data_IF_872456563234
#
_entry.id   IF_872456563234
#
_cell.length_a   1.000
_cell.length_b   1.000
_cell.length_c   1.000
_cell.angle_alpha   90.00
_cell.angle_beta   90.00
_cell.angle_gamma   90.00
#
_symmetry.space_group_name_H-M   'P 1'
#
loop_
_entity.id
_entity.type
_entity.pdbx_description
1 polymer ?
2 non-polymer ?
3 non-polymer ?
4 non-polymer ?
5 non-polymer ?
6 water ?
#
# COMPACT_ATOMS: atom_id res chain seq x y z
N UNK A 4 4.88 -1.39 31.51
CA UNK A 4 3.41 -1.66 31.63
C UNK A 4 2.86 -2.14 30.28
N UNK A 5 2.01 -3.16 30.32
CA UNK A 5 1.43 -3.71 29.09
C UNK A 5 0.54 -2.70 28.37
N UNK A 6 0.20 -3.00 27.13
CA UNK A 6 -0.61 -2.11 26.30
C UNK A 6 -1.59 -2.90 25.44
N UNK A 7 -2.79 -2.38 25.31
CA UNK A 7 -3.75 -2.85 24.31
C UNK A 7 -4.40 -1.65 23.64
N UNK A 8 -5.02 -1.89 22.49
CA UNK A 8 -5.62 -0.82 21.69
C UNK A 8 -7.10 -1.09 21.44
N UNK A 9 -7.87 0.00 21.34
CA UNK A 9 -9.24 -0.06 20.85
C UNK A 9 -9.34 0.86 19.62
N UNK A 10 -9.91 0.34 18.54
CA UNK A 10 -10.04 1.09 17.30
C UNK A 10 -11.51 1.20 16.93
N UNK A 11 -12.03 2.43 16.86
CA UNK A 11 -13.43 2.67 16.49
C UNK A 11 -13.55 2.65 14.97
N UNK A 12 -14.37 1.73 14.46
CA UNK A 12 -14.49 1.51 13.02
C UNK A 12 -15.89 1.12 12.58
N UNK A 13 -16.91 1.52 13.35
CA UNK A 13 -18.29 1.05 13.12
C UNK A 13 -19.08 1.90 12.11
N UNK A 14 -18.47 2.96 11.59
CA UNK A 14 -19.19 3.97 10.82
C UNK A 14 -19.61 3.59 9.41
N UNK A 15 -20.78 4.10 9.01
CA UNK A 15 -21.33 3.87 7.68
C UNK A 15 -20.56 4.64 6.60
N UNK A 16 -20.07 5.83 6.94
CA UNK A 16 -19.40 6.69 5.98
C UNK A 16 -20.32 7.11 4.84
N UNK A 17 -21.47 7.66 5.20
CA UNK A 17 -22.51 8.02 4.24
C UNK A 17 -22.00 8.97 3.15
N UNK A 18 -21.18 9.96 3.52
CA UNK A 18 -20.70 10.96 2.58
C UNK A 18 -19.59 10.47 1.62
N UNK A 19 -19.21 9.20 1.74
CA UNK A 19 -18.37 8.54 0.74
C UNK A 19 -19.21 8.08 -0.45
N UNK A 20 -20.53 7.96 -0.24
CA UNK A 20 -21.46 7.46 -1.26
C UNK A 20 -20.96 6.16 -1.88
N UNK A 21 -20.79 5.17 -1.00
CA UNK A 21 -20.15 3.90 -1.34
C UNK A 21 -20.89 2.73 -0.72
N UNK A 22 -20.75 1.56 -1.33
CA UNK A 22 -21.24 0.33 -0.74
C UNK A 22 -20.31 -0.19 0.36
N UNK A 23 -19.09 0.35 0.44
CA UNK A 23 -18.15 0.00 1.49
C UNK A 23 -18.45 0.77 2.77
N UNK A 24 -18.15 0.16 3.93
CA UNK A 24 -18.15 0.96 5.16
C UNK A 24 -16.98 1.93 5.17
N UNK A 25 -17.03 2.91 6.07
CA UNK A 25 -16.15 4.08 6.05
C UNK A 25 -14.65 3.77 6.08
N UNK A 26 -14.24 2.86 6.95
CA UNK A 26 -12.81 2.66 7.21
C UNK A 26 -12.10 1.74 6.21
N UNK A 27 -12.84 1.14 5.28
CA UNK A 27 -12.24 0.24 4.28
C UNK A 27 -11.69 0.95 3.05
N UNK A 28 -12.04 2.23 2.86
CA UNK A 28 -11.46 3.02 1.77
C UNK A 28 -9.96 3.13 2.01
N UNK A 29 -9.19 3.11 0.92
CA UNK A 29 -7.75 2.94 1.01
C UNK A 29 -6.98 4.26 1.03
N UNK A 30 -5.86 4.23 1.76
CA UNK A 30 -4.79 5.22 1.65
C UNK A 30 -3.53 4.44 1.29
N UNK A 31 -2.84 4.89 0.24
CA UNK A 31 -1.62 4.22 -0.25
C UNK A 31 -1.85 2.72 -0.46
N UNK A 32 -3.00 2.37 -1.04
CA UNK A 32 -3.31 1.00 -1.42
C UNK A 32 -3.79 0.09 -0.29
N UNK A 33 -4.02 0.65 0.89
CA UNK A 33 -4.37 -0.14 2.06
C UNK A 33 -5.47 0.54 2.89
N UNK A 34 -6.46 -0.25 3.37
CA UNK A 34 -7.60 0.35 4.10
C UNK A 34 -7.15 1.26 5.22
N UNK A 35 -7.88 2.36 5.43
CA UNK A 35 -7.57 3.28 6.52
C UNK A 35 -7.40 2.53 7.85
N UNK A 36 -8.30 1.60 8.14
CA UNK A 36 -8.26 0.87 9.40
C UNK A 36 -7.01 -0.01 9.52
N UNK A 37 -6.53 -0.56 8.39
CA UNK A 37 -5.31 -1.38 8.39
C UNK A 37 -4.09 -0.56 8.81
N UNK A 38 -4.02 0.69 8.37
CA UNK A 38 -2.97 1.61 8.83
C UNK A 38 -2.96 1.70 10.36
N UNK A 39 -4.13 1.89 10.95
CA UNK A 39 -4.24 2.05 12.40
C UNK A 39 -3.91 0.75 13.13
N UNK A 40 -4.38 -0.37 12.61
CA UNK A 40 -4.04 -1.68 13.16
C UNK A 40 -2.52 -1.90 13.17
N UNK A 41 -1.87 -1.60 12.05
CA UNK A 41 -0.41 -1.76 11.95
C UNK A 41 0.31 -0.87 12.96
N UNK A 42 -0.13 0.38 13.06
CA UNK A 42 0.43 1.31 14.04
C UNK A 42 0.24 0.80 15.46
N UNK A 43 -0.95 0.26 15.75
CA UNK A 43 -1.23 -0.35 17.05
C UNK A 43 -0.27 -1.50 17.33
N UNK A 44 -0.01 -2.32 16.30
CA UNK A 44 0.93 -3.42 16.42
C UNK A 44 2.37 -2.92 16.62
N UNK A 45 2.76 -1.88 15.88
CA UNK A 45 4.10 -1.27 16.04
C UNK A 45 4.37 -0.81 17.48
N UNK A 46 3.33 -0.32 18.14
CA UNK A 46 3.43 0.14 19.54
C UNK A 46 3.68 -1.00 20.52
N UNK A 47 3.40 -2.23 20.09
CA UNK A 47 3.52 -3.40 20.95
C UNK A 47 2.23 -3.72 21.67
N UNK A 48 1.10 -3.46 21.01
CA UNK A 48 -0.22 -3.77 21.58
C UNK A 48 -0.39 -5.26 21.72
N UNK A 49 -0.85 -5.69 22.89
CA UNK A 49 -1.07 -7.10 23.18
C UNK A 49 -2.38 -7.57 22.54
N UNK A 50 -3.44 -6.79 22.74
CA UNK A 50 -4.71 -7.00 22.05
C UNK A 50 -5.09 -5.76 21.27
N UNK A 51 -5.78 -5.96 20.15
CA UNK A 51 -6.34 -4.88 19.37
C UNK A 51 -7.83 -5.15 19.25
N UNK A 52 -8.63 -4.32 19.93
CA UNK A 52 -10.09 -4.49 19.91
C UNK A 52 -10.68 -3.62 18.82
N UNK A 53 -11.21 -4.27 17.78
CA UNK A 53 -11.78 -3.57 16.64
C UNK A 53 -13.29 -3.46 16.82
N UNK A 54 -13.76 -2.24 17.07
CA UNK A 54 -15.19 -1.98 17.19
C UNK A 54 -15.75 -1.79 15.78
N UNK A 55 -16.60 -2.70 15.34
CA UNK A 55 -17.17 -2.64 13.99
C UNK A 55 -18.69 -2.72 14.06
N UNK A 56 -19.34 -2.37 12.95
CA UNK A 56 -20.80 -2.29 12.89
C UNK A 56 -21.32 -2.35 11.46
N UNK A 57 -21.36 -1.19 10.81
CA UNK A 57 -21.84 -1.11 9.42
C UNK A 57 -20.88 -1.84 8.47
N UNK A 58 -21.46 -2.52 7.48
CA UNK A 58 -20.67 -3.29 6.52
C UNK A 58 -19.88 -4.41 7.17
N UNK A 59 -20.49 -5.03 8.19
CA UNK A 59 -19.83 -6.06 8.99
C UNK A 59 -19.23 -7.19 8.17
N UNK A 60 -20.00 -7.71 7.22
CA UNK A 60 -19.54 -8.82 6.39
C UNK A 60 -18.36 -8.41 5.50
N UNK A 61 -18.40 -7.20 4.95
CA UNK A 61 -17.29 -6.66 4.16
C UNK A 61 -16.04 -6.45 5.01
N UNK A 62 -16.22 -5.93 6.23
CA UNK A 62 -15.11 -5.78 7.17
C UNK A 62 -14.44 -7.13 7.41
N UNK A 63 -15.26 -8.15 7.65
CA UNK A 63 -14.76 -9.51 7.93
C UNK A 63 -13.98 -10.10 6.75
N UNK A 64 -14.48 -9.91 5.54
CA UNK A 64 -13.80 -10.45 4.34
C UNK A 64 -12.51 -9.68 4.01
N UNK A 65 -12.55 -8.35 4.11
CA UNK A 65 -11.40 -7.51 3.78
C UNK A 65 -10.26 -7.55 4.80
N UNK A 66 -10.61 -7.83 6.06
CA UNK A 66 -9.62 -7.84 7.16
C UNK A 66 -9.52 -9.21 7.82
N UNK A 67 -9.83 -10.25 7.05
CA UNK A 67 -9.92 -11.62 7.56
C UNK A 67 -8.70 -12.10 8.34
N UNK A 68 -7.51 -11.71 7.87
CA UNK A 68 -6.25 -12.18 8.46
C UNK A 68 -5.68 -11.29 9.56
N UNK A 69 -6.40 -10.23 9.94
CA UNK A 69 -5.90 -9.29 10.94
C UNK A 69 -6.05 -9.86 12.34
N UNK A 70 -5.00 -9.71 13.15
CA UNK A 70 -4.99 -10.20 14.53
C UNK A 70 -5.69 -9.19 15.45
N UNK A 71 -7.02 -9.20 15.39
CA UNK A 71 -7.84 -8.30 16.19
C UNK A 71 -8.97 -9.06 16.86
N UNK A 72 -9.49 -8.48 17.94
CA UNK A 72 -10.70 -8.97 18.59
C UNK A 72 -11.89 -8.25 17.96
N UNK A 73 -12.79 -9.03 17.34
CA UNK A 73 -13.94 -8.48 16.64
C UNK A 73 -15.07 -8.16 17.61
N UNK A 74 -15.27 -6.86 17.86
CA UNK A 74 -16.28 -6.41 18.81
C UNK A 74 -17.41 -5.68 18.07
N UNK A 75 -18.55 -6.34 17.95
CA UNK A 75 -19.67 -5.81 17.18
C UNK A 75 -20.48 -4.82 18.02
N UNK A 76 -20.66 -3.61 17.48
CA UNK A 76 -21.48 -2.58 18.10
C UNK A 76 -22.76 -2.42 17.27
N UNK A 77 -23.85 -3.01 17.75
CA UNK A 77 -25.11 -3.06 16.99
C UNK A 77 -25.78 -1.69 16.84
N UNK A 78 -25.58 -0.81 17.82
CA UNK A 78 -26.11 0.55 17.77
C UNK A 78 -25.00 1.55 18.07
N UNK A 79 -24.87 2.55 17.21
CA UNK A 79 -23.86 3.60 17.39
C UNK A 79 -24.36 4.67 18.35
N UNK A 80 -24.33 4.35 19.64
CA UNK A 80 -24.82 5.26 20.67
C UNK A 80 -23.75 6.21 21.21
N UNK A 81 -22.56 6.19 20.60
CA UNK A 81 -21.50 7.16 20.95
C UNK A 81 -20.14 6.51 21.16
N UNK A 82 -19.11 7.33 21.16
CA UNK A 82 -17.74 6.85 21.29
C UNK A 82 -17.47 6.16 22.63
N UNK A 83 -18.12 6.62 23.70
CA UNK A 83 -17.99 5.97 25.02
C UNK A 83 -18.66 4.60 25.02
N UNK A 84 -19.83 4.51 24.38
CA UNK A 84 -20.56 3.26 24.22
C UNK A 84 -19.76 2.26 23.38
N UNK A 85 -19.13 2.76 22.31
CA UNK A 85 -18.27 1.95 21.46
C UNK A 85 -17.14 1.31 22.27
N UNK A 86 -16.39 2.13 23.00
CA UNK A 86 -15.26 1.65 23.80
C UNK A 86 -15.72 0.69 24.90
N UNK A 87 -16.91 0.92 25.48
CA UNK A 87 -17.41 0.05 26.54
C UNK A 87 -17.74 -1.35 26.07
N UNK A 88 -17.97 -1.54 24.76
CA UNK A 88 -18.19 -2.88 24.22
C UNK A 88 -16.94 -3.76 24.35
N UNK A 89 -15.76 -3.13 24.32
CA UNK A 89 -14.49 -3.84 24.47
C UNK A 89 -13.97 -3.88 25.92
N UNK A 90 -14.56 -3.06 26.77
CA UNK A 90 -14.09 -2.87 28.15
C UNK A 90 -13.96 -4.15 28.97
N UNK A 91 -14.92 -5.09 28.84
CA UNK A 91 -14.80 -6.34 29.59
C UNK A 91 -13.50 -7.11 29.33
N UNK A 92 -12.83 -6.82 28.21
CA UNK A 92 -11.60 -7.49 27.84
C UNK A 92 -10.34 -6.72 28.25
N UNK A 93 -10.51 -5.54 28.84
CA UNK A 93 -9.37 -4.76 29.31
C UNK A 93 -8.79 -5.41 30.57
N UNK A 94 -7.46 -5.53 30.62
CA UNK A 94 -6.77 -5.93 31.84
C UNK A 94 -6.72 -4.72 32.74
N UNK A 95 -6.91 -4.92 34.04
CA UNK A 95 -6.96 -3.81 34.99
C UNK A 95 -5.69 -2.97 34.97
N UNK A 96 -4.53 -3.62 34.88
CA UNK A 96 -3.25 -2.90 34.94
C UNK A 96 -2.46 -2.91 33.62
N UNK A 97 -3.16 -2.93 32.50
CA UNK A 97 -2.56 -2.62 31.20
C UNK A 97 -3.03 -1.23 30.81
N UNK A 98 -2.23 -0.53 30.01
CA UNK A 98 -2.67 0.71 29.41
C UNK A 98 -3.56 0.42 28.22
N UNK A 99 -4.50 1.32 27.94
CA UNK A 99 -5.39 1.20 26.78
C UNK A 99 -5.33 2.50 26.01
N UNK A 100 -5.01 2.42 24.72
CA UNK A 100 -5.00 3.58 23.83
C UNK A 100 -6.22 3.51 22.92
N UNK A 101 -6.97 4.59 22.81
CA UNK A 101 -8.16 4.64 21.96
C UNK A 101 -7.84 5.37 20.66
N UNK A 102 -8.11 4.70 19.55
CA UNK A 102 -7.79 5.22 18.23
C UNK A 102 -9.00 5.14 17.32
N UNK A 103 -8.98 5.92 16.24
CA UNK A 103 -10.13 5.99 15.33
C UNK A 103 -9.74 5.48 13.96
N UNK A 104 -10.57 4.59 13.42
CA UNK A 104 -10.27 3.88 12.19
C UNK A 104 -10.27 4.74 10.93
N UNK A 105 -10.83 5.94 11.03
CA UNK A 105 -10.86 6.89 9.93
C UNK A 105 -9.77 7.97 10.04
N UNK A 106 -8.82 7.77 10.93
CA UNK A 106 -7.68 8.68 11.12
C UNK A 106 -6.38 7.90 10.99
N UNK A 107 -6.00 7.53 9.75
CA UNK A 107 -4.92 6.58 9.51
C UNK A 107 -3.48 7.11 9.65
N UNK A 108 -3.30 8.43 9.69
CA UNK A 108 -1.96 9.02 9.65
C UNK A 108 -1.28 9.14 11.02
N UNK A 109 -1.99 8.78 12.09
CA UNK A 109 -1.45 8.90 13.44
C UNK A 109 -0.17 8.07 13.59
N UNK A 110 0.92 8.68 14.03
CA UNK A 110 2.23 8.01 14.08
C UNK A 110 2.53 7.31 15.40
N UNK A 111 3.34 6.25 15.31
CA UNK A 111 3.85 5.53 16.46
C UNK A 111 4.57 6.46 17.44
N UNK A 112 5.37 7.37 16.88
CA UNK A 112 6.18 8.28 17.68
C UNK A 112 5.32 9.20 18.55
N UNK A 113 4.25 9.73 17.96
CA UNK A 113 3.30 10.57 18.70
C UNK A 113 2.59 9.78 19.80
N UNK A 114 2.21 8.55 19.49
CA UNK A 114 1.49 7.70 20.43
C UNK A 114 2.38 7.20 21.59
N UNK A 115 3.64 6.91 21.29
CA UNK A 115 4.62 6.56 22.33
C UNK A 115 4.79 7.70 23.33
N UNK A 116 4.80 8.92 22.81
CA UNK A 116 4.91 10.13 23.62
C UNK A 116 3.66 10.37 24.47
N UNK A 117 2.49 10.05 23.89
CA UNK A 117 1.22 10.14 24.62
C UNK A 117 1.21 9.18 25.79
N UNK A 118 1.57 7.92 25.53
CA UNK A 118 1.59 6.88 26.55
C UNK A 118 2.57 7.20 27.69
N UNK A 119 3.77 7.65 27.33
CA UNK A 119 4.80 8.05 28.29
C UNK A 119 4.32 9.14 29.24
N UNK A 120 3.53 10.08 28.73
CA UNK A 120 3.05 11.22 29.53
C UNK A 120 1.87 10.88 30.45
N UNK A 121 1.32 9.67 30.33
CA UNK A 121 0.17 9.28 31.14
C UNK A 121 0.55 9.12 32.61
N UNK A 122 -0.03 9.95 33.50
CA UNK A 122 0.23 9.80 34.92
C UNK A 122 -0.55 8.63 35.51
N UNK A 123 -0.01 8.00 36.56
CA UNK A 123 -0.62 6.83 37.18
C UNK A 123 -2.06 7.13 37.59
N UNK A 124 -2.96 6.19 37.29
CA UNK A 124 -4.41 6.34 37.53
C UNK A 124 -5.07 7.53 36.83
N UNK A 125 -4.36 8.13 35.86
CA UNK A 125 -4.83 9.33 35.17
C UNK A 125 -5.04 9.10 33.69
N UNK A 126 -5.14 10.19 32.94
CA UNK A 126 -5.35 10.14 31.50
C UNK A 126 -4.32 10.98 30.76
N UNK A 127 -3.87 10.49 29.61
CA UNK A 127 -3.09 11.28 28.67
C UNK A 127 -3.99 11.59 27.47
N UNK A 128 -4.20 12.87 27.19
CA UNK A 128 -5.07 13.30 26.11
C UNK A 128 -4.24 13.90 24.97
N UNK A 129 -4.46 13.40 23.76
CA UNK A 129 -3.81 13.95 22.57
C UNK A 129 -4.58 15.18 22.11
N UNK A 130 -3.89 16.31 22.04
CA UNK A 130 -4.48 17.57 21.60
C UNK A 130 -3.77 18.07 20.34
N UNK A 131 -4.37 19.06 19.68
CA UNK A 131 -3.79 19.65 18.48
C UNK A 131 -4.15 21.14 18.40
N UNK A 132 -3.20 21.94 17.91
CA UNK A 132 -3.42 23.38 17.73
C UNK A 132 -3.93 23.69 16.34
N UNK A 133 -5.10 24.31 16.26
CA UNK A 133 -5.71 24.73 15.00
C UNK A 133 -5.74 26.25 14.92
N UNK A 134 -5.47 26.79 13.73
CA UNK A 134 -5.53 28.24 13.52
C UNK A 134 -6.98 28.72 13.55
N UNK A 135 -7.88 27.91 13.01
CA UNK A 135 -9.32 28.12 13.17
C UNK A 135 -9.91 26.95 13.94
N UNK A 136 -9.97 27.06 15.29
CA UNK A 136 -10.49 25.99 16.14
C UNK A 136 -12.02 25.95 16.23
N UNK A 137 -12.71 26.79 15.44
CA UNK A 137 -14.17 26.89 15.50
C UNK A 137 -14.84 25.53 15.35
N UNK A 138 -15.66 25.17 16.34
CA UNK A 138 -16.43 23.93 16.32
C UNK A 138 -15.88 22.83 17.22
N UNK A 139 -14.60 22.92 17.58
CA UNK A 139 -13.94 21.88 18.36
C UNK A 139 -13.83 22.25 19.84
N UNK A 140 -13.78 21.25 20.70
CA UNK A 140 -13.70 21.45 22.14
C UNK A 140 -12.36 22.03 22.58
N UNK A 141 -12.40 23.17 23.26
CA UNK A 141 -11.19 23.88 23.66
C UNK A 141 -10.60 23.27 24.93
N UNK A 142 -9.29 23.09 24.93
CA UNK A 142 -8.57 22.54 26.08
C UNK A 142 -8.32 23.65 27.10
N UNK A 143 -8.80 23.43 28.32
CA UNK A 143 -8.59 24.37 29.42
C UNK A 143 -7.55 23.78 30.38
N UNK A 144 -6.39 24.42 30.45
CA UNK A 144 -5.32 24.00 31.35
C UNK A 144 -5.29 24.87 32.61
N UNK A 145 -5.22 24.22 33.77
CA UNK A 145 -4.98 24.92 35.03
C UNK A 145 -3.81 24.26 35.76
N UNK A 146 -2.66 24.96 35.73
CA UNK A 146 -1.39 24.44 36.24
C UNK A 146 -0.98 23.10 35.61
N UNK A 147 -0.72 23.13 34.31
CA UNK A 147 -0.16 21.99 33.57
C UNK A 147 -1.13 20.92 33.12
N UNK A 148 -2.30 20.83 33.76
CA UNK A 148 -3.23 19.73 33.53
C UNK A 148 -4.57 20.17 32.96
N UNK A 149 -5.23 19.26 32.25
CA UNK A 149 -6.51 19.55 31.60
C UNK A 149 -7.63 19.45 32.62
N UNK A 150 -8.27 20.58 32.90
CA UNK A 150 -9.36 20.64 33.87
C UNK A 150 -10.74 20.60 33.21
N UNK A 151 -10.80 20.94 31.92
CA UNK A 151 -12.06 20.91 31.19
C UNK A 151 -11.83 20.94 29.68
N UNK A 152 -12.75 20.32 28.95
CA UNK A 152 -12.84 20.45 27.51
C UNK A 152 -14.13 21.21 27.24
N UNK A 153 -14.01 22.49 26.86
CA UNK A 153 -15.17 23.36 26.69
C UNK A 153 -15.59 23.41 25.22
N UNK A 154 -16.84 23.02 24.96
CA UNK A 154 -17.34 22.95 23.59
C UNK A 154 -17.65 24.33 23.02
N UNK A 155 -17.69 24.42 21.70
CA UNK A 155 -17.90 25.68 20.97
C UNK A 155 -19.05 26.49 21.55
N UNK A 156 -20.22 25.86 21.65
CA UNK A 156 -21.46 26.55 22.07
C UNK A 156 -21.47 27.03 23.54
N UNK A 157 -20.58 26.48 24.37
CA UNK A 157 -20.50 26.86 25.78
C UNK A 157 -19.40 27.87 26.09
N UNK A 158 -18.39 27.95 25.22
CA UNK A 158 -17.19 28.74 25.50
C UNK A 158 -17.46 30.24 25.52
N UNK A 159 -16.79 30.95 26.42
CA UNK A 159 -16.84 32.41 26.45
C UNK A 159 -15.86 33.02 25.45
N UNK A 160 -15.94 34.33 25.27
CA UNK A 160 -15.11 35.04 24.28
C UNK A 160 -13.63 34.67 24.40
N UNK A 161 -13.11 34.72 25.63
CA UNK A 161 -11.71 34.40 25.91
C UNK A 161 -11.36 32.96 25.49
N UNK A 162 -12.22 32.02 25.85
CA UNK A 162 -12.00 30.60 25.55
C UNK A 162 -12.09 30.29 24.06
N UNK A 163 -12.97 30.99 23.35
CA UNK A 163 -13.10 30.84 21.90
C UNK A 163 -11.77 31.08 21.15
N UNK A 164 -10.91 31.93 21.70
CA UNK A 164 -9.59 32.21 21.12
C UNK A 164 -8.52 31.16 21.47
N UNK A 165 -8.86 30.18 22.31
CA UNK A 165 -7.96 29.05 22.56
C UNK A 165 -7.85 28.22 21.29
N UNK A 166 -6.62 27.97 20.85
CA UNK A 166 -6.35 27.27 19.59
C UNK A 166 -6.17 25.77 19.79
N UNK A 167 -5.79 25.35 21.00
CA UNK A 167 -5.61 23.94 21.32
C UNK A 167 -6.96 23.25 21.51
N UNK A 168 -7.19 22.17 20.77
CA UNK A 168 -8.45 21.45 20.83
C UNK A 168 -8.27 19.95 21.08
N UNK A 169 -9.38 19.29 21.43
CA UNK A 169 -9.41 17.87 21.74
C UNK A 169 -9.48 17.01 20.46
N UNK A 170 -8.66 15.97 20.40
CA UNK A 170 -8.69 15.03 19.28
C UNK A 170 -9.54 13.79 19.59
N UNK A 171 -9.75 13.50 20.87
CA UNK A 171 -10.46 12.30 21.29
C UNK A 171 -9.55 11.10 21.49
N UNK A 172 -8.30 11.20 21.06
CA UNK A 172 -7.33 10.12 21.24
C UNK A 172 -6.77 10.23 22.65
N UNK A 173 -6.81 9.12 23.38
CA UNK A 173 -6.42 9.14 24.80
C UNK A 173 -5.92 7.80 25.28
N UNK A 174 -5.16 7.83 26.38
CA UNK A 174 -4.64 6.64 27.02
C UNK A 174 -4.97 6.67 28.51
N UNK A 175 -5.40 5.53 29.04
CA UNK A 175 -5.61 5.35 30.47
C UNK A 175 -5.54 3.86 30.77
N UNK A 176 -5.41 3.50 32.05
CA UNK A 176 -5.36 2.08 32.44
C UNK A 176 -6.75 1.44 32.32
N UNK A 177 -6.77 0.11 32.19
CA UNK A 177 -8.02 -0.63 31.98
C UNK A 177 -9.02 -0.48 33.12
N UNK A 178 -8.53 -0.51 34.36
CA UNK A 178 -9.40 -0.36 35.53
C UNK A 178 -10.13 0.98 35.52
N UNK A 179 -9.39 2.04 35.19
CA UNK A 179 -9.95 3.38 35.13
C UNK A 179 -10.99 3.51 34.00
N UNK A 180 -10.72 2.89 32.85
CA UNK A 180 -11.70 2.88 31.76
C UNK A 180 -13.01 2.22 32.19
N UNK A 181 -12.91 1.03 32.78
CA UNK A 181 -14.09 0.30 33.25
C UNK A 181 -14.90 1.14 34.24
N UNK A 182 -14.21 1.77 35.17
CA UNK A 182 -14.81 2.65 36.18
C UNK A 182 -15.56 3.83 35.55
N UNK A 183 -14.85 4.62 34.75
CA UNK A 183 -15.41 5.87 34.23
C UNK A 183 -16.44 5.67 33.11
N UNK A 184 -16.26 4.63 32.29
CA UNK A 184 -17.22 4.37 31.19
C UNK A 184 -18.62 4.09 31.72
N UNK A 185 -18.71 3.39 32.85
CA UNK A 185 -19.99 3.09 33.49
C UNK A 185 -20.68 4.34 34.02
N UNK A 186 -19.95 5.45 34.12
CA UNK A 186 -20.48 6.71 34.64
C UNK A 186 -20.77 7.76 33.57
N UNK A 187 -20.52 7.42 32.30
CA UNK A 187 -20.80 8.34 31.21
C UNK A 187 -22.30 8.31 30.89
N UNK A 188 -22.92 9.48 30.82
CA UNK A 188 -24.33 9.61 30.48
C UNK A 188 -24.50 10.15 29.07
N UNK A 189 -25.76 10.30 28.66
CA UNK A 189 -26.08 10.83 27.33
C UNK A 189 -26.94 12.08 27.38
N UNK A 190 -26.88 12.82 28.49
CA UNK A 190 -27.67 14.05 28.63
C UNK A 190 -27.05 15.20 27.85
N UNK A 191 -27.30 15.21 26.55
CA UNK A 191 -26.81 16.26 25.66
C UNK A 191 -27.69 16.36 24.42
N UNK A 192 -27.45 17.37 23.60
CA UNK A 192 -28.28 17.63 22.42
C UNK A 192 -28.36 16.45 21.45
N UNK A 193 -27.30 15.63 21.43
CA UNK A 193 -27.20 14.49 20.51
C UNK A 193 -27.70 13.19 21.13
N UNK A 194 -27.85 13.15 22.45
CA UNK A 194 -28.25 11.94 23.14
C UNK A 194 -27.25 10.80 23.03
N UNK A 195 -25.96 11.16 22.94
CA UNK A 195 -24.89 10.18 22.78
C UNK A 195 -23.99 10.11 24.01
N UNK A 196 -23.38 8.94 24.21
CA UNK A 196 -22.41 8.73 25.27
C UNK A 196 -21.00 9.05 24.74
N UNK A 197 -20.48 10.21 25.13
CA UNK A 197 -19.21 10.71 24.61
C UNK A 197 -18.02 10.28 25.46
N UNK A 198 -16.98 9.75 24.80
CA UNK A 198 -15.71 9.42 25.47
C UNK A 198 -15.07 10.67 26.09
N UNK A 199 -15.31 11.83 25.47
CA UNK A 199 -14.88 13.14 25.97
C UNK A 199 -15.15 13.35 27.46
N UNK A 200 -16.28 12.84 27.94
CA UNK A 200 -16.70 13.01 29.33
C UNK A 200 -15.79 12.34 30.37
N UNK A 201 -14.88 11.47 29.93
CA UNK A 201 -13.90 10.86 30.84
C UNK A 201 -12.98 11.90 31.49
N UNK A 202 -12.74 13.01 30.82
CA UNK A 202 -11.87 14.06 31.35
C UNK A 202 -12.53 14.73 32.56
N UNK A 203 -13.83 15.00 32.44
CA UNK A 203 -14.61 15.52 33.57
C UNK A 203 -14.65 14.50 34.72
N UNK A 204 -14.91 13.24 34.39
CA UNK A 204 -14.98 12.18 35.40
C UNK A 204 -13.64 11.95 36.11
N UNK A 205 -12.55 12.04 35.35
CA UNK A 205 -11.21 11.93 35.93
C UNK A 205 -10.94 13.07 36.92
N UNK A 206 -11.30 14.30 36.55
CA UNK A 206 -11.13 15.45 37.44
C UNK A 206 -12.00 15.32 38.69
N UNK A 207 -13.22 14.83 38.52
CA UNK A 207 -14.11 14.49 39.63
C UNK A 207 -13.45 13.59 40.66
N UNK A 208 -12.70 12.59 40.18
CA UNK A 208 -12.00 11.63 41.05
C UNK A 208 -10.62 12.12 41.52
N UNK A 209 -10.31 13.38 41.27
CA UNK A 209 -8.98 13.94 41.57
C UNK A 209 -7.86 13.12 40.94
N UNK A 210 -8.08 12.73 39.68
CA UNK A 210 -7.07 12.05 38.88
C UNK A 210 -6.59 13.01 37.79
N UNK A 211 -5.30 12.94 37.49
CA UNK A 211 -4.65 13.92 36.62
C UNK A 211 -4.89 13.63 35.14
N UNK A 212 -5.23 14.67 34.38
CA UNK A 212 -5.34 14.58 32.94
C UNK A 212 -4.26 15.47 32.30
N UNK A 213 -3.33 14.85 31.57
CA UNK A 213 -2.20 15.55 30.97
C UNK A 213 -2.38 15.70 29.46
N UNK A 214 -2.16 16.92 28.96
CA UNK A 214 -2.26 17.19 27.52
C UNK A 214 -0.93 16.92 26.82
N UNK A 215 -1.01 16.25 25.67
CA UNK A 215 0.15 15.99 24.82
C UNK A 215 -0.18 16.44 23.39
N UNK A 216 0.52 17.45 22.91
CA UNK A 216 0.24 18.01 21.59
C UNK A 216 0.80 17.15 20.48
N UNK A 217 0.02 17.01 19.41
CA UNK A 217 0.50 16.37 18.18
C UNK A 217 1.31 17.39 17.40
N UNK A 218 2.42 16.95 16.81
CA UNK A 218 3.31 17.84 16.08
C UNK A 218 2.72 18.27 14.73
N UNK A 219 2.05 17.34 14.06
CA UNK A 219 1.46 17.60 12.76
C UNK A 219 -0.07 17.57 12.87
N UNK A 220 -0.71 18.65 12.40
CA UNK A 220 -2.17 18.73 12.36
C UNK A 220 -2.76 17.57 11.55
N UNK A 221 -2.17 17.32 10.39
CA UNK A 221 -2.68 16.29 9.47
C UNK A 221 -2.61 14.88 10.05
N UNK A 222 -1.70 14.65 10.98
CA UNK A 222 -1.52 13.33 11.59
C UNK A 222 -2.79 12.84 12.30
N UNK A 223 -3.56 13.76 12.88
CA UNK A 223 -4.79 13.41 13.60
C UNK A 223 -6.07 13.63 12.79
N UNK A 224 -5.94 14.06 11.53
CA UNK A 224 -7.10 14.32 10.66
C UNK A 224 -7.80 13.05 10.23
N UNK A 225 -9.13 13.05 10.34
CA UNK A 225 -9.97 11.97 9.81
C UNK A 225 -10.52 12.33 8.44
N UNK A 226 -10.97 11.33 7.69
CA UNK A 226 -11.58 11.56 6.38
C UNK A 226 -13.04 11.14 6.42
N UNK A 227 -13.93 12.10 6.19
CA UNK A 227 -15.39 11.85 6.18
C UNK A 227 -15.96 11.72 4.76
N UNK A 228 -15.18 12.14 3.78
CA UNK A 228 -15.56 12.00 2.38
C UNK A 228 -14.28 11.82 1.55
N UNK A 229 -14.43 11.60 0.25
CA UNK A 229 -13.29 11.28 -0.60
C UNK A 229 -12.38 12.47 -0.90
N UNK A 230 -12.91 13.69 -0.81
CA UNK A 230 -12.09 14.90 -0.93
C UNK A 230 -11.07 14.94 0.21
N UNK A 231 -11.55 14.70 1.42
CA UNK A 231 -10.69 14.67 2.61
C UNK A 231 -9.71 13.50 2.53
N UNK A 232 -10.18 12.37 2.02
CA UNK A 232 -9.33 11.21 1.84
C UNK A 232 -8.18 11.49 0.87
N UNK A 233 -8.49 12.19 -0.23
CA UNK A 233 -7.47 12.59 -1.20
C UNK A 233 -6.41 13.50 -0.58
N UNK A 234 -6.84 14.37 0.34
CA UNK A 234 -5.90 15.23 1.07
C UNK A 234 -4.98 14.41 1.97
N UNK A 235 -5.52 13.40 2.64
CA UNK A 235 -4.69 12.50 3.46
C UNK A 235 -3.70 11.72 2.60
N UNK A 236 -4.16 11.25 1.44
CA UNK A 236 -3.31 10.53 0.48
C UNK A 236 -2.09 11.38 0.09
N UNK A 237 -2.33 12.63 -0.30
CA UNK A 237 -1.23 13.49 -0.75
C UNK A 237 -0.27 13.83 0.38
N UNK A 238 -0.78 14.13 1.56
CA UNK A 238 0.06 14.35 2.73
C UNK A 238 0.94 13.12 3.00
N UNK A 239 0.34 11.93 2.89
CA UNK A 239 1.04 10.68 3.17
C UNK A 239 2.14 10.41 2.13
N UNK A 240 1.80 10.55 0.85
CA UNK A 240 2.79 10.36 -0.22
C UNK A 240 3.94 11.37 -0.13
N UNK A 241 3.62 12.64 0.15
CA UNK A 241 4.66 13.67 0.32
C UNK A 241 5.65 13.29 1.42
N UNK A 242 5.12 12.74 2.49
CA UNK A 242 5.92 12.34 3.65
C UNK A 242 6.80 11.11 3.34
N UNK A 243 6.23 10.12 2.64
CA UNK A 243 7.00 8.96 2.18
C UNK A 243 8.12 9.37 1.23
N UNK A 244 7.80 10.25 0.30
CA UNK A 244 8.76 10.74 -0.69
C UNK A 244 9.89 11.50 -0.01
N UNK A 245 9.54 12.38 0.94
CA UNK A 245 10.52 13.15 1.68
C UNK A 245 11.52 12.26 2.42
N UNK A 246 11.01 11.22 3.06
CA UNK A 246 11.86 10.25 3.78
C UNK A 246 12.85 9.57 2.83
N UNK A 247 12.35 9.14 1.67
CA UNK A 247 13.19 8.47 0.68
C UNK A 247 14.27 9.42 0.13
N UNK A 248 13.87 10.66 -0.12
CA UNK A 248 14.80 11.70 -0.58
C UNK A 248 15.93 11.92 0.43
N UNK A 249 15.58 12.03 1.70
CA UNK A 249 16.59 12.19 2.76
C UNK A 249 17.45 10.94 2.95
N UNK A 250 16.93 9.77 2.57
CA UNK A 250 17.72 8.53 2.57
C UNK A 250 18.64 8.40 1.36
N UNK A 251 18.52 9.30 0.38
CA UNK A 251 19.41 9.32 -0.78
C UNK A 251 18.81 8.76 -2.06
N UNK A 252 17.49 8.60 -2.11
CA UNK A 252 16.83 8.22 -3.36
C UNK A 252 16.54 9.50 -4.15
N UNK A 253 17.02 9.57 -5.39
CA UNK A 253 16.73 10.71 -6.26
C UNK A 253 15.33 10.57 -6.86
N UNK A 254 14.36 11.25 -6.26
CA UNK A 254 13.00 11.32 -6.80
C UNK A 254 12.85 12.67 -7.49
N UNK A 255 12.78 12.63 -8.82
CA UNK A 255 12.86 13.85 -9.64
C UNK A 255 11.76 14.85 -9.26
N UNK A 256 10.55 14.35 -9.03
CA UNK A 256 9.45 15.16 -8.52
C UNK A 256 8.64 14.37 -7.47
N UNK A 257 8.80 14.69 -6.18
CA UNK A 257 8.09 13.96 -5.14
C UNK A 257 6.57 14.15 -5.15
N UNK A 258 6.09 15.20 -5.83
CA UNK A 258 4.65 15.40 -6.04
C UNK A 258 4.08 14.47 -7.12
N UNK A 259 4.96 13.82 -7.89
CA UNK A 259 4.55 12.86 -8.91
C UNK A 259 5.23 11.52 -8.67
N UNK A 260 5.09 11.04 -7.44
CA UNK A 260 5.63 9.76 -7.02
C UNK A 260 4.64 9.14 -6.06
N UNK A 261 4.36 7.85 -6.24
CA UNK A 261 3.44 7.14 -5.37
C UNK A 261 4.06 5.82 -4.90
N UNK A 262 4.09 5.62 -3.59
CA UNK A 262 4.47 4.35 -2.99
C UNK A 262 3.24 3.79 -2.28
N UNK A 263 2.86 2.57 -2.66
CA UNK A 263 1.69 1.90 -2.11
C UNK A 263 2.13 0.54 -1.59
N UNK A 264 2.90 0.55 -0.52
CA UNK A 264 3.52 -0.65 0.03
C UNK A 264 4.86 -0.31 0.67
N UNK A 265 5.87 -1.14 0.43
CA UNK A 265 7.20 -0.93 1.00
C UNK A 265 8.28 -0.94 -0.08
N UNK A 266 9.22 -0.02 0.04
CA UNK A 266 10.34 0.08 -0.88
C UNK A 266 11.65 -0.13 -0.13
N UNK A 267 12.43 -1.10 -0.58
CA UNK A 267 13.80 -1.30 -0.12
C UNK A 267 14.72 -0.82 -1.24
N UNK A 268 15.73 -0.01 -0.90
CA UNK A 268 16.60 0.58 -1.92
C UNK A 268 18.08 0.57 -1.57
N UNK A 269 18.91 0.53 -2.61
CA UNK A 269 20.35 0.75 -2.47
C UNK A 269 20.68 2.23 -2.61
N UNK A 270 21.91 2.51 -3.03
CA UNK A 270 22.38 3.90 -3.20
C UNK A 270 22.28 4.33 -4.65
N UNK A 271 22.20 5.64 -4.86
CA UNK A 271 22.18 6.24 -6.19
C UNK A 271 21.05 5.72 -7.09
N UNK A 272 19.90 5.46 -6.48
CA UNK A 272 18.69 5.09 -7.22
C UNK A 272 18.03 6.37 -7.75
N UNK A 273 17.61 6.32 -9.01
CA UNK A 273 16.98 7.47 -9.68
C UNK A 273 15.59 7.08 -10.17
N UNK A 274 14.59 7.84 -9.73
CA UNK A 274 13.19 7.59 -10.12
C UNK A 274 12.61 8.85 -10.77
N UNK A 275 12.30 8.75 -12.05
CA UNK A 275 11.76 9.89 -12.82
C UNK A 275 10.27 10.09 -12.46
N UNK A 276 9.63 11.08 -13.10
CA UNK A 276 8.29 11.50 -12.70
C UNK A 276 7.21 10.49 -13.09
N UNK A 277 6.14 10.44 -12.29
CA UNK A 277 4.99 9.56 -12.53
C UNK A 277 5.35 8.08 -12.47
N UNK A 278 6.02 7.69 -11.40
CA UNK A 278 6.28 6.29 -11.15
C UNK A 278 5.41 5.84 -9.98
N UNK A 279 4.89 4.63 -10.07
CA UNK A 279 4.06 4.04 -9.04
C UNK A 279 4.73 2.74 -8.57
N UNK A 280 4.98 2.66 -7.27
CA UNK A 280 5.60 1.49 -6.65
C UNK A 280 4.57 0.84 -5.74
N UNK A 281 4.24 -0.42 -6.01
CA UNK A 281 3.17 -1.14 -5.31
C UNK A 281 3.67 -2.44 -4.69
N UNK A 282 3.04 -2.84 -3.58
CA UNK A 282 3.40 -4.06 -2.89
C UNK A 282 4.80 -3.97 -2.31
N UNK A 283 5.53 -5.08 -2.35
CA UNK A 283 6.88 -5.14 -1.80
C UNK A 283 7.89 -5.06 -2.94
N UNK A 284 8.62 -3.94 -3.00
CA UNK A 284 9.57 -3.70 -4.08
C UNK A 284 10.96 -3.50 -3.53
N UNK A 285 11.94 -4.12 -4.18
CA UNK A 285 13.34 -3.99 -3.80
C UNK A 285 14.16 -3.56 -5.01
N UNK A 286 14.91 -2.47 -4.84
CA UNK A 286 15.79 -1.94 -5.88
C UNK A 286 17.24 -1.95 -5.40
N UNK A 287 18.14 -2.49 -6.20
CA UNK A 287 19.57 -2.49 -5.87
C UNK A 287 20.21 -1.14 -6.08
N UNK A 288 21.55 -1.11 -6.08
CA UNK A 288 22.31 0.12 -6.29
C UNK A 288 22.20 0.59 -7.74
N UNK A 289 22.10 1.90 -7.92
CA UNK A 289 22.15 2.54 -9.24
C UNK A 289 21.03 2.10 -10.20
N UNK A 290 19.88 1.74 -9.64
CA UNK A 290 18.72 1.43 -10.48
C UNK A 290 18.13 2.74 -10.99
N UNK A 291 17.84 2.80 -12.28
CA UNK A 291 17.21 3.97 -12.89
C UNK A 291 15.83 3.59 -13.41
N UNK A 292 14.82 4.31 -12.96
CA UNK A 292 13.45 4.08 -13.40
C UNK A 292 12.95 5.30 -14.18
N UNK A 293 12.61 5.08 -15.44
CA UNK A 293 12.15 6.15 -16.35
C UNK A 293 10.71 6.52 -16.09
N UNK A 294 10.24 7.56 -16.78
CA UNK A 294 8.91 8.11 -16.51
C UNK A 294 7.80 7.10 -16.81
N UNK A 295 6.76 7.12 -15.97
CA UNK A 295 5.54 6.37 -16.26
C UNK A 295 5.56 4.88 -15.91
N UNK A 296 6.60 4.42 -15.22
CA UNK A 296 6.68 3.00 -14.90
C UNK A 296 5.81 2.61 -13.72
N UNK A 297 5.37 1.35 -13.73
CA UNK A 297 4.61 0.76 -12.62
C UNK A 297 5.30 -0.54 -12.18
N UNK A 298 5.75 -0.57 -10.94
CA UNK A 298 6.41 -1.74 -10.36
C UNK A 298 5.60 -2.27 -9.19
N UNK A 299 5.11 -3.49 -9.30
CA UNK A 299 4.32 -4.12 -8.24
C UNK A 299 4.92 -5.46 -7.87
N UNK A 300 5.39 -5.58 -6.63
CA UNK A 300 5.98 -6.82 -6.13
C UNK A 300 7.12 -7.33 -7.01
N UNK A 301 8.19 -6.54 -7.09
CA UNK A 301 9.32 -6.90 -7.94
C UNK A 301 10.64 -6.76 -7.21
N UNK A 302 11.63 -7.54 -7.64
CA UNK A 302 13.00 -7.42 -7.17
C UNK A 302 13.87 -7.03 -8.36
N UNK A 303 14.55 -5.89 -8.25
CA UNK A 303 15.38 -5.35 -9.33
C UNK A 303 16.84 -5.28 -8.87
N UNK A 304 17.72 -5.98 -9.57
CA UNK A 304 19.15 -6.04 -9.20
C UNK A 304 19.91 -4.74 -9.45
N UNK A 305 21.17 -4.71 -9.03
CA UNK A 305 22.03 -3.54 -9.23
C UNK A 305 22.16 -3.15 -10.70
N UNK A 306 22.25 -1.85 -10.95
CA UNK A 306 22.57 -1.31 -12.28
C UNK A 306 21.54 -1.61 -13.39
N UNK A 307 20.30 -1.89 -13.01
CA UNK A 307 19.23 -2.08 -13.99
C UNK A 307 18.66 -0.73 -14.40
N UNK A 308 18.44 -0.53 -15.68
CA UNK A 308 17.69 0.63 -16.16
C UNK A 308 16.35 0.15 -16.72
N UNK A 309 15.28 0.71 -16.18
CA UNK A 309 13.93 0.47 -16.68
C UNK A 309 13.52 1.75 -17.42
N UNK A 310 13.31 1.63 -18.72
CA UNK A 310 12.99 2.79 -19.56
C UNK A 310 11.49 3.08 -19.52
N UNK A 311 11.07 4.26 -20.03
CA UNK A 311 9.70 4.74 -19.79
C UNK A 311 8.55 3.79 -20.14
N UNK A 312 7.44 3.96 -19.43
CA UNK A 312 6.19 3.25 -19.71
C UNK A 312 6.37 1.74 -19.74
N UNK A 313 7.05 1.22 -18.72
CA UNK A 313 7.17 -0.21 -18.49
C UNK A 313 6.33 -0.60 -17.28
N UNK A 314 5.68 -1.76 -17.38
CA UNK A 314 4.80 -2.26 -16.31
C UNK A 314 5.26 -3.65 -15.91
N UNK A 315 5.65 -3.80 -14.65
CA UNK A 315 6.24 -5.02 -14.13
C UNK A 315 5.47 -5.47 -12.88
N UNK A 316 5.17 -6.76 -12.79
CA UNK A 316 4.50 -7.33 -11.62
C UNK A 316 4.99 -8.75 -11.29
N UNK A 317 5.16 -9.03 -9.98
CA UNK A 317 5.55 -10.36 -9.52
C UNK A 317 6.69 -10.92 -10.37
N UNK A 318 7.75 -10.13 -10.51
CA UNK A 318 8.87 -10.46 -11.38
C UNK A 318 10.22 -10.21 -10.72
N UNK A 319 11.24 -10.84 -11.26
CA UNK A 319 12.62 -10.68 -10.80
C UNK A 319 13.51 -10.29 -11.98
N UNK A 320 14.34 -9.27 -11.78
CA UNK A 320 15.24 -8.78 -12.82
C UNK A 320 16.69 -8.73 -12.30
N UNK A 321 17.57 -9.49 -12.93
CA UNK A 321 18.97 -9.59 -12.51
C UNK A 321 19.78 -8.34 -12.84
N UNK A 322 20.99 -8.27 -12.29
CA UNK A 322 21.80 -7.06 -12.39
C UNK A 322 22.22 -6.73 -13.83
N UNK A 323 22.33 -5.44 -14.11
CA UNK A 323 22.70 -4.90 -15.43
C UNK A 323 21.71 -5.20 -16.56
N UNK A 324 20.50 -5.65 -16.22
CA UNK A 324 19.48 -5.88 -17.23
C UNK A 324 18.98 -4.55 -17.78
N UNK A 325 18.44 -4.57 -18.98
CA UNK A 325 17.85 -3.39 -19.60
C UNK A 325 16.42 -3.70 -20.01
N UNK A 326 15.47 -2.94 -19.47
CA UNK A 326 14.05 -3.17 -19.74
C UNK A 326 13.41 -1.89 -20.27
N UNK A 327 12.54 -2.03 -21.27
CA UNK A 327 11.75 -0.90 -21.76
C UNK A 327 12.38 -0.21 -22.95
N UNK A 328 11.72 0.86 -23.46
CA UNK A 328 10.42 1.35 -23.00
C UNK A 328 9.28 0.46 -23.49
N UNK A 329 8.08 0.65 -22.94
CA UNK A 329 6.90 -0.10 -23.38
C UNK A 329 7.06 -1.62 -23.22
N UNK A 330 7.70 -2.04 -22.12
CA UNK A 330 7.82 -3.47 -21.79
C UNK A 330 6.79 -3.89 -20.75
N UNK A 331 6.32 -5.13 -20.86
CA UNK A 331 5.36 -5.70 -19.92
C UNK A 331 5.92 -6.98 -19.32
N UNK A 332 6.18 -6.97 -18.02
CA UNK A 332 6.53 -8.19 -17.28
C UNK A 332 5.34 -8.59 -16.44
N UNK A 333 4.78 -9.76 -16.76
CA UNK A 333 3.65 -10.31 -16.02
C UNK A 333 4.17 -11.30 -14.98
N UNK A 334 3.29 -11.73 -14.04
CA UNK A 334 3.76 -12.58 -12.94
C UNK A 334 4.57 -13.81 -13.37
N UNK A 335 5.65 -14.07 -12.62
CA UNK A 335 6.54 -15.18 -12.92
C UNK A 335 7.63 -14.88 -13.94
N UNK A 336 7.74 -13.63 -14.39
CA UNK A 336 8.82 -13.25 -15.30
C UNK A 336 10.11 -13.20 -14.49
N UNK A 337 11.10 -14.00 -14.90
CA UNK A 337 12.41 -14.02 -14.25
C UNK A 337 13.50 -13.75 -15.27
N UNK A 338 14.05 -12.54 -15.21
CA UNK A 338 15.09 -12.12 -16.14
C UNK A 338 16.45 -12.20 -15.45
N UNK A 339 17.37 -12.93 -16.06
CA UNK A 339 18.73 -13.07 -15.52
C UNK A 339 19.53 -11.79 -15.73
N UNK A 340 20.76 -11.79 -15.24
CA UNK A 340 21.65 -10.66 -15.40
C UNK A 340 21.92 -10.36 -16.87
N UNK A 341 22.13 -9.09 -17.18
CA UNK A 341 22.55 -8.64 -18.51
C UNK A 341 21.59 -9.02 -19.64
N UNK A 342 20.31 -9.18 -19.32
CA UNK A 342 19.29 -9.47 -20.32
C UNK A 342 18.74 -8.17 -20.90
N UNK A 343 18.01 -8.29 -22.00
CA UNK A 343 17.42 -7.14 -22.69
C UNK A 343 15.98 -7.42 -23.09
N UNK A 344 15.06 -6.57 -22.65
CA UNK A 344 13.66 -6.66 -23.04
C UNK A 344 13.21 -5.29 -23.57
N UNK A 345 12.65 -5.27 -24.77
CA UNK A 345 12.41 -4.03 -25.50
C UNK A 345 10.95 -3.66 -25.66
N UNK A 346 10.68 -2.76 -26.60
CA UNK A 346 9.34 -2.21 -26.76
C UNK A 346 8.31 -3.18 -27.31
N UNK A 347 7.11 -3.13 -26.73
CA UNK A 347 5.98 -3.94 -27.19
C UNK A 347 6.29 -5.43 -27.03
N UNK A 348 6.95 -5.75 -25.93
CA UNK A 348 7.27 -7.12 -25.56
C UNK A 348 6.56 -7.47 -24.26
N UNK A 349 5.97 -8.67 -24.23
CA UNK A 349 5.23 -9.18 -23.09
C UNK A 349 5.88 -10.51 -22.66
N UNK A 350 6.31 -10.58 -21.40
CA UNK A 350 6.89 -11.80 -20.84
C UNK A 350 6.02 -12.29 -19.68
N UNK A 351 5.50 -13.50 -19.79
CA UNK A 351 4.63 -14.07 -18.74
C UNK A 351 5.17 -15.43 -18.28
N UNK A 352 5.28 -15.60 -16.97
CA UNK A 352 5.68 -16.87 -16.35
C UNK A 352 6.76 -17.59 -17.17
N UNK A 353 7.87 -16.90 -17.34
CA UNK A 353 8.99 -17.43 -18.11
C UNK A 353 10.32 -17.03 -17.46
N UNK A 354 11.34 -17.85 -17.69
CA UNK A 354 12.69 -17.54 -17.24
C UNK A 354 13.51 -17.27 -18.50
N UNK A 355 14.32 -16.21 -18.45
CA UNK A 355 15.15 -15.80 -19.59
C UNK A 355 16.60 -15.68 -19.11
N UNK A 356 17.50 -16.44 -19.75
CA UNK A 356 18.86 -16.60 -19.26
C UNK A 356 19.80 -15.48 -19.60
N UNK A 357 20.97 -15.50 -18.95
CA UNK A 357 21.94 -14.41 -18.99
C UNK A 357 22.29 -14.00 -20.42
N UNK A 358 22.25 -12.70 -20.67
CA UNK A 358 22.66 -12.14 -21.95
C UNK A 358 21.63 -12.20 -23.08
N UNK A 359 20.52 -12.92 -22.86
CA UNK A 359 19.52 -13.09 -23.92
C UNK A 359 18.78 -11.78 -24.21
N UNK A 360 18.30 -11.63 -25.44
CA UNK A 360 17.58 -10.42 -25.83
C UNK A 360 16.23 -10.73 -26.48
N UNK A 361 15.22 -9.99 -26.05
CA UNK A 361 13.86 -10.06 -26.58
C UNK A 361 13.38 -8.62 -26.80
N UNK A 362 13.72 -8.04 -27.94
CA UNK A 362 13.66 -6.58 -28.10
C UNK A 362 12.49 -5.96 -28.86
N UNK A 363 11.64 -6.74 -29.51
CA UNK A 363 10.49 -6.14 -30.23
C UNK A 363 9.29 -7.07 -30.43
N UNK A 364 8.10 -6.53 -30.13
CA UNK A 364 6.85 -7.04 -30.70
C UNK A 364 6.70 -8.55 -30.53
N UNK A 365 6.90 -9.00 -29.30
CA UNK A 365 7.05 -10.42 -29.00
C UNK A 365 6.24 -10.80 -27.76
N UNK A 366 5.66 -12.00 -27.77
CA UNK A 366 5.04 -12.59 -26.60
C UNK A 366 5.79 -13.88 -26.25
N UNK A 367 6.32 -13.93 -25.04
CA UNK A 367 6.90 -15.15 -24.48
C UNK A 367 6.13 -15.53 -23.21
N UNK A 368 5.49 -16.69 -23.24
CA UNK A 368 4.68 -17.18 -22.12
C UNK A 368 4.99 -18.63 -21.79
N UNK A 369 5.01 -18.96 -20.50
CA UNK A 369 5.23 -20.33 -20.03
C UNK A 369 6.46 -20.95 -20.67
N UNK A 370 7.56 -20.21 -20.65
CA UNK A 370 8.76 -20.64 -21.35
C UNK A 370 9.99 -20.61 -20.48
N UNK A 371 10.98 -21.40 -20.87
CA UNK A 371 12.33 -21.30 -20.34
C UNK A 371 13.24 -20.98 -21.52
N UNK A 372 13.95 -19.86 -21.43
CA UNK A 372 14.92 -19.47 -22.45
C UNK A 372 16.29 -19.43 -21.80
N UNK A 373 17.29 -20.01 -22.46
CA UNK A 373 18.62 -20.13 -21.89
C UNK A 373 19.44 -18.85 -22.03
N UNK A 374 20.76 -19.00 -21.98
CA UNK A 374 21.68 -17.87 -22.01
C UNK A 374 22.10 -17.49 -23.43
N UNK A 375 22.31 -16.19 -23.64
CA UNK A 375 22.77 -15.65 -24.92
C UNK A 375 21.93 -16.06 -26.12
N UNK A 376 20.61 -16.04 -25.94
CA UNK A 376 19.69 -16.30 -27.03
C UNK A 376 19.30 -14.99 -27.70
N UNK A 377 18.93 -15.08 -28.96
CA UNK A 377 18.45 -13.94 -29.74
C UNK A 377 17.02 -14.24 -30.20
N UNK A 378 16.05 -13.63 -29.52
CA UNK A 378 14.63 -13.83 -29.83
C UNK A 378 14.17 -12.68 -30.73
N UNK A 379 13.97 -12.98 -32.00
CA UNK A 379 13.69 -11.96 -33.00
C UNK A 379 12.36 -11.26 -32.83
N UNK A 380 12.24 -10.11 -33.50
CA UNK A 380 11.00 -9.36 -33.51
C UNK A 380 9.85 -10.23 -34.03
N UNK A 381 8.68 -10.11 -33.40
CA UNK A 381 7.49 -10.79 -33.88
C UNK A 381 7.33 -12.24 -33.44
N UNK A 382 8.27 -12.75 -32.66
CA UNK A 382 8.21 -14.13 -32.20
C UNK A 382 7.08 -14.30 -31.17
N UNK A 383 6.34 -15.40 -31.29
CA UNK A 383 5.22 -15.67 -30.40
C UNK A 383 5.25 -17.12 -29.94
N UNK A 384 5.17 -17.34 -28.63
CA UNK A 384 4.92 -18.66 -28.07
C UNK A 384 3.42 -18.88 -28.01
N UNK A 385 2.94 -19.99 -28.54
CA UNK A 385 1.50 -20.29 -28.52
C UNK A 385 1.20 -21.77 -28.26
N UNK A 386 -0.09 -22.07 -28.11
CA UNK A 386 -0.58 -23.41 -27.83
C UNK A 386 -1.53 -23.90 -28.91
N UNK A 387 -1.78 -25.21 -28.92
CA UNK A 387 -2.86 -25.78 -29.70
C UNK A 387 -4.20 -25.43 -29.04
N UNK A 388 -5.28 -25.64 -29.77
CA UNK A 388 -6.62 -25.32 -29.28
C UNK A 388 -7.05 -26.40 -28.29
N UNK A 389 -7.41 -25.98 -27.08
CA UNK A 389 -7.83 -26.92 -26.03
C UNK A 389 -6.68 -27.39 -25.17
N UNK A 390 -5.49 -26.80 -25.37
CA UNK A 390 -4.32 -27.11 -24.56
C UNK A 390 -4.46 -26.48 -23.18
N UNK A 391 -3.52 -26.82 -22.29
CA UNK A 391 -3.55 -26.34 -20.91
C UNK A 391 -2.29 -25.53 -20.61
N UNK A 392 -1.98 -24.58 -21.49
CA UNK A 392 -0.78 -23.73 -21.37
C UNK A 392 0.48 -24.56 -21.16
N UNK A 393 0.91 -25.25 -22.21
CA UNK A 393 2.12 -26.07 -22.14
C UNK A 393 3.38 -25.21 -22.36
N UNK A 394 4.54 -25.81 -22.07
CA UNK A 394 5.79 -25.06 -21.99
C UNK A 394 6.64 -25.11 -23.25
N UNK A 395 7.33 -24.02 -23.52
CA UNK A 395 8.34 -23.94 -24.56
C UNK A 395 9.70 -23.88 -23.88
N UNK A 396 10.59 -24.79 -24.27
CA UNK A 396 11.94 -24.85 -23.68
C UNK A 396 12.96 -24.51 -24.75
N UNK A 397 13.66 -23.39 -24.55
CA UNK A 397 14.71 -22.94 -25.46
C UNK A 397 16.04 -22.98 -24.73
N UNK A 398 17.03 -23.67 -25.31
CA UNK A 398 18.34 -23.84 -24.68
C UNK A 398 19.21 -22.60 -24.75
N UNK A 399 20.53 -22.82 -24.71
CA UNK A 399 21.50 -21.73 -24.75
C UNK A 399 21.94 -21.44 -26.17
N UNK A 400 22.30 -20.19 -26.42
CA UNK A 400 22.87 -19.76 -27.70
C UNK A 400 21.98 -20.10 -28.90
N UNK A 401 20.67 -19.92 -28.73
CA UNK A 401 19.71 -20.18 -29.80
C UNK A 401 19.34 -18.88 -30.53
N UNK A 402 19.29 -18.94 -31.87
CA UNK A 402 18.79 -17.84 -32.69
C UNK A 402 17.39 -18.19 -33.19
N UNK A 403 16.40 -17.38 -32.82
CA UNK A 403 15.03 -17.54 -33.32
C UNK A 403 14.68 -16.37 -34.25
N UNK A 404 14.56 -16.69 -35.54
CA UNK A 404 14.28 -15.69 -36.57
C UNK A 404 12.96 -14.98 -36.40
N UNK A 405 12.91 -13.74 -36.91
CA UNK A 405 11.76 -12.86 -36.71
C UNK A 405 10.44 -13.48 -37.18
N UNK A 406 9.37 -13.16 -36.47
CA UNK A 406 8.02 -13.59 -36.83
C UNK A 406 7.85 -15.12 -36.88
N UNK A 407 8.55 -15.81 -35.99
CA UNK A 407 8.44 -17.26 -35.85
C UNK A 407 7.43 -17.58 -34.74
N UNK A 408 6.59 -18.60 -34.97
CA UNK A 408 5.69 -19.08 -33.92
C UNK A 408 6.28 -20.36 -33.33
N UNK A 409 6.37 -20.40 -32.01
CA UNK A 409 6.84 -21.57 -31.27
C UNK A 409 5.61 -22.22 -30.65
N UNK A 410 5.29 -23.43 -31.10
CA UNK A 410 4.04 -24.09 -30.69
C UNK A 410 4.29 -25.12 -29.60
N UNK A 411 3.95 -24.75 -28.36
CA UNK A 411 4.17 -25.63 -27.21
C UNK A 411 3.22 -26.82 -27.24
N UNK A 412 3.63 -27.96 -26.66
CA UNK A 412 4.92 -28.23 -26.03
C UNK A 412 6.02 -28.50 -27.06
N UNK A 413 7.14 -27.79 -26.95
CA UNK A 413 8.26 -27.97 -27.88
C UNK A 413 9.58 -27.59 -27.21
N UNK A 414 10.66 -28.26 -27.63
CA UNK A 414 12.00 -28.01 -27.12
C UNK A 414 12.93 -27.60 -28.26
N UNK A 415 13.75 -26.58 -28.03
CA UNK A 415 14.79 -26.16 -28.97
C UNK A 415 16.11 -26.22 -28.23
N UNK A 416 16.99 -27.14 -28.66
CA UNK A 416 18.23 -27.42 -27.93
C UNK A 416 19.32 -26.38 -28.20
N UNK A 417 20.41 -26.48 -27.44
CA UNK A 417 21.52 -25.53 -27.51
C UNK A 417 22.02 -25.30 -28.93
N UNK A 418 22.31 -24.04 -29.27
CA UNK A 418 22.95 -23.70 -30.53
C UNK A 418 22.11 -23.81 -31.79
N UNK A 419 20.81 -24.07 -31.63
CA UNK A 419 19.91 -24.18 -32.79
C UNK A 419 19.71 -22.82 -33.45
N UNK A 420 19.42 -22.85 -34.76
CA UNK A 420 19.13 -21.64 -35.53
C UNK A 420 17.80 -21.82 -36.24
N UNK A 421 16.89 -20.87 -36.06
CA UNK A 421 15.58 -20.93 -36.68
C UNK A 421 15.40 -19.72 -37.58
N UNK A 422 15.08 -19.97 -38.85
CA UNK A 422 14.88 -18.92 -39.83
C UNK A 422 13.61 -18.12 -39.59
N UNK A 423 13.55 -16.94 -40.21
CA UNK A 423 12.40 -16.05 -40.09
C UNK A 423 11.13 -16.68 -40.70
N UNK A 424 9.99 -16.40 -40.08
CA UNK A 424 8.68 -16.83 -40.60
C UNK A 424 8.42 -18.31 -40.46
N UNK A 425 9.05 -18.95 -39.48
CA UNK A 425 8.94 -20.40 -39.31
C UNK A 425 7.82 -20.72 -38.32
N UNK A 426 7.19 -21.89 -38.50
CA UNK A 426 6.24 -22.43 -37.53
C UNK A 426 6.86 -23.69 -36.93
N UNK A 427 7.29 -23.60 -35.67
CA UNK A 427 7.98 -24.70 -35.00
C UNK A 427 6.98 -25.52 -34.16
N UNK A 428 6.74 -26.76 -34.57
CA UNK A 428 5.89 -27.69 -33.84
C UNK A 428 6.65 -28.92 -33.31
N UNK A 429 7.74 -29.29 -33.98
CA UNK A 429 8.57 -30.42 -33.58
C UNK A 429 9.84 -29.94 -32.91
N UNK A 430 10.35 -30.74 -31.97
CA UNK A 430 11.57 -30.40 -31.24
C UNK A 430 12.74 -30.16 -32.20
N UNK A 431 13.59 -29.20 -31.85
CA UNK A 431 14.75 -28.86 -32.66
C UNK A 431 16.00 -29.32 -31.91
N UNK A 432 16.87 -30.04 -32.60
CA UNK A 432 18.06 -30.65 -31.99
C UNK A 432 19.22 -29.68 -31.85
N UNK A 433 20.26 -30.12 -31.15
CA UNK A 433 21.45 -29.31 -30.93
C UNK A 433 22.10 -28.96 -32.26
N UNK A 434 22.45 -27.70 -32.43
CA UNK A 434 23.05 -27.18 -33.66
C UNK A 434 22.24 -27.52 -34.93
N UNK A 435 20.92 -27.60 -34.80
CA UNK A 435 20.06 -27.85 -35.96
C UNK A 435 19.60 -26.52 -36.53
N UNK A 436 19.74 -26.38 -37.85
CA UNK A 436 19.24 -25.20 -38.56
C UNK A 436 17.90 -25.57 -39.19
N UNK A 437 16.88 -24.76 -38.90
CA UNK A 437 15.55 -24.96 -39.47
C UNK A 437 15.13 -23.70 -40.21
N UNK A 438 14.95 -23.83 -41.52
CA UNK A 438 14.51 -22.71 -42.34
C UNK A 438 13.29 -23.11 -43.14
N UNK A 439 12.39 -22.16 -43.35
CA UNK A 439 11.14 -22.42 -44.03
C UNK A 439 11.35 -22.31 -45.54
N UNK A 440 10.85 -23.31 -46.26
CA UNK A 440 10.86 -23.27 -47.72
C UNK A 440 9.59 -22.58 -48.17
N UNK A 441 9.74 -21.36 -48.71
CA UNK A 441 8.60 -20.60 -49.20
C UNK A 441 8.40 -20.83 -50.68
N UNK A 442 7.14 -20.91 -51.09
CA UNK A 442 6.78 -20.91 -52.51
C UNK A 442 6.13 -19.57 -52.79
N UNK A 443 6.61 -18.89 -53.83
CA UNK A 443 6.12 -17.56 -54.19
C UNK A 443 5.77 -17.50 -55.66
N UNK A 444 4.76 -16.70 -55.98
CA UNK A 444 4.40 -16.40 -57.36
C UNK A 444 4.86 -14.99 -57.68
N UNK A 445 5.61 -14.85 -58.77
CA UNK A 445 6.13 -13.55 -59.20
C UNK A 445 5.46 -13.16 -60.52
N UNK A 446 4.78 -12.01 -60.51
CA UNK A 446 4.12 -11.50 -61.70
C UNK A 446 4.79 -10.18 -62.09
N UNK A 447 5.41 -10.16 -63.26
CA UNK A 447 6.14 -8.99 -63.72
C UNK A 447 5.17 -8.01 -64.38
N UNK A 448 5.50 -6.72 -64.32
CA UNK A 448 4.68 -5.69 -64.95
C UNK A 448 3.30 -5.55 -64.34
N UNK A 449 3.20 -5.76 -63.03
CA UNK A 449 1.96 -5.53 -62.30
C UNK A 449 1.89 -4.06 -61.89
N UNK A 450 1.06 -3.30 -62.61
CA UNK A 450 0.86 -1.89 -62.34
C UNK A 450 -0.15 -1.72 -61.21
N UNK A 451 0.25 -1.05 -60.13
CA UNK A 451 -0.61 -0.86 -58.96
C UNK A 451 -1.77 0.08 -59.29
N UNK A 452 -2.92 -0.09 -58.60
CA UNK A 452 -4.08 0.76 -58.86
C UNK A 452 -3.91 2.15 -58.24
N UNK A 453 -3.06 2.96 -58.87
CA UNK A 453 -2.74 4.30 -58.37
C UNK A 453 -2.54 5.28 -59.54
X LIG B 1 -14.86 7.43 14.92
X LIG B 1 -15.93 7.04 15.69
X LIG B 1 -16.77 6.03 15.28
X LIG B 1 -16.54 5.39 14.08
X LIG B 1 -15.46 5.79 13.33
X LIG B 1 -14.61 6.79 13.72
X LIG B 1 -15.18 5.14 12.07
X LIG B 1 -16.08 4.48 11.54
X LIG B 1 -14.04 5.30 11.63
X LIG B 1 -17.87 5.67 16.09
X LIG B 1 -18.89 6.67 16.24
X LIG B 1 -19.53 6.56 17.60
X LIG B 1 -20.04 5.16 17.78
X LIG B 1 -21.09 4.94 18.38
X LIG B 1 -19.24 4.17 17.24
X LIG B 1 -18.14 4.35 16.42
X LIG B 1 -17.47 3.40 16.04
X LIG C 1 1.61 3.73 35.61
X LIG C 1 2.63 3.17 34.71
X LIG C 1 0.61 2.71 35.90
X LIG C 1 2.24 4.16 36.86
X LIG C 1 0.98 4.87 34.96
X LIG D 1 -20.86 8.47 9.09
X LIG D 1 -20.03 7.29 9.25
X LIG D 1 -21.66 8.37 7.87
X LIG D 1 -19.99 9.65 9.01
X LIG D 1 -21.76 8.60 10.25
X LIG E 1 -1.83 -11.27 -15.01
X LIG E 1 -1.47 -12.67 -15.31
X LIG E 1 -3.19 -10.99 -15.45
X LIG E 1 -0.91 -10.36 -15.68
X LIG E 1 -1.75 -11.07 -13.56
X LIG F 1 -1.93 -15.83 -21.15
X LIG F 1 -3.14 -15.70 -21.94
X LIG F 1 -1.41 -17.20 -21.28
X LIG F 1 -0.93 -14.89 -21.64
X LIG F 1 -2.22 -15.56 -19.75
X LIG G 1 -25.21 -1.90 6.72
X LIG G 1 -25.62 -2.75 5.60
X LIG G 1 -24.42 -2.70 7.66
X LIG G 1 -24.39 -0.80 6.20
X LIG G 1 -26.38 -1.37 7.39
X LIG H 1 -16.57 17.52 8.06
X LIG H 1 -16.11 16.36 7.31
X LIG H 1 -17.91 17.26 8.58
X LIG H 1 -16.62 18.68 7.17
X LIG H 1 -15.65 17.79 9.16
X LIG I 1 3.63 -11.23 -36.87
X LIG J 1 3.88 -14.50 -39.93
X LIG K 1 21.60 -18.78 -44.19
X LIG K 1 22.19 -18.97 -42.89
X LIG K 1 21.09 -19.15 -41.86
X LIG K 1 20.82 -17.91 -41.22
X LIG K 1 19.75 -17.98 -40.28
X LIG K 1 19.06 -16.62 -40.21
X LIG K 1 17.66 -16.73 -40.43
X LIG K 1 16.98 -15.48 -40.29
X LIG K 1 16.47 -15.02 -41.66
X LIG K 1 15.56 -15.98 -42.17
X LIG K 1 15.31 -15.80 -43.56
X LIG K 1 14.39 -16.90 -44.09
X LIG K 1 15.08 -18.15 -44.11
X LIG L 1 -31.74 7.33 25.84
X LIG L 1 -32.77 8.21 26.33
X LIG L 1 -32.23 9.04 27.49
X LIG L 1 -32.21 10.42 27.13
X LIG L 1 -31.93 11.27 28.25
X LIG L 1 -31.07 12.43 27.78
X LIG L 1 -31.62 12.97 26.58
X LIG L 1 -30.80 13.99 26.03
X LIG L 1 -31.50 14.58 24.83
X LIG L 1 -31.42 13.68 23.74
X LIG L 1 -31.66 14.33 22.48
X LIG L 1 -31.53 13.31 21.34
X LIG L 1 -32.52 12.29 21.48
#
# INVERSE_FOLDING_TARGET
MTKKALSAVILAAGKGTRMYSDLPKVLHTIAGKPMVKHVIDTAHQLGSENIHLIYGHGGDLMRTHLANEQVNWVLQTEQLGTAHAVQQAAPFFKDNENIVVLYGDAPLITKETLEKLIEAKPENGIALLTVNLDNPTGYGRIIRENGNVVAIVEQKDANAEQLNIKEVNTGVMVSDGASFKKWLARVGNNNAQGEYYLTDLIALANQDNCQVVAVQATDVMEVEGANNRLQLAALERYFQNKQASKLLLEGVMIYDPARFDLRGTLEHGKDVEIDVNVIIEGNVKLGDRVKIGTGCVLKNVVIGNDVEIKPYSVLEDSIVGEKAAIGPFSRLRPGAELAAETHVGNFVEIKKSTVGKGSKVNHLTYVGDSEIGSNCNIGAGVITCNYDGANKFKTIIGDDVFVGSDTQLVAPVKVANGATIGAGTTITRDVGENELVITRVAQRHIQGWQRPIKKK
1SF C1 C2 C3 C4 C5 C6 N7 O8 O9 N10 C11 C12 C13 O14 N15 C16 O17
SO4 S O1 O2 O3 O4
SO4 S O1 O2 O3 O4
SO4 S O1 O2 O3 O4
SO4 S O1 O2 O3 O4
SO4 S O1 O2 O3 O4
SO4 S O1 O2 O3 O4
MG MG
MG MG
PG4 O1 C1 C2 O2 C3 C4 O3 C5 C6 O4 C7 C8 O5
PG4 O1 C1 C2 O2 C3 C4 O3 C5 C6 O4 C7 C8 O5
#
